data_IF_189896557429
#
_entry.id   IF_189896557429
#
_cell.length_a   1.000
_cell.length_b   1.000
_cell.length_c   1.000
_cell.angle_alpha   90.00
_cell.angle_beta   90.00
_cell.angle_gamma   90.00
#
_symmetry.space_group_name_H-M   'P 1'
#
loop_
_entity.id
_entity.type
_entity.pdbx_description
1 polymer ?
#
# COMPACT_ATOMS: atom_id res chain seq x y z
N UNK A 1 11.01 -9.34 10.77
CA UNK A 1 10.92 -8.59 9.57
C UNK A 1 10.96 -9.42 8.37
N UNK A 2 9.71 -9.77 7.64
CA UNK A 2 9.62 -10.11 6.05
C UNK A 2 9.82 -9.58 5.31
N UNK A 3 11.06 -9.43 4.48
CA UNK A 3 12.02 -8.42 3.90
C UNK A 3 10.79 -8.50 2.24
N UNK A 4 10.16 -7.22 2.07
CA UNK A 4 9.49 -6.72 1.08
C UNK A 4 10.64 -6.08 -0.31
N UNK A 5 11.85 -5.93 0.41
CA UNK A 5 12.99 -5.62 -0.73
C UNK A 5 12.75 -6.47 -1.93
N UNK A 6 12.44 -8.12 -2.04
CA UNK A 6 12.95 -8.36 -3.17
C UNK A 6 11.45 -8.04 -4.74
N UNK A 7 10.40 -7.35 -4.07
CA UNK A 7 9.43 -7.01 -4.49
C UNK A 7 9.77 -5.69 -4.98
N UNK A 8 10.45 -4.85 -4.23
CA UNK A 8 10.46 -3.36 -4.28
C UNK A 8 10.63 -2.83 -5.97
N UNK A 9 11.07 -3.68 -6.85
CA UNK A 9 11.67 -2.68 -8.30
C UNK A 9 9.84 -3.52 -8.80
N UNK A 10 9.18 -4.02 -8.65
CA UNK A 10 7.95 -4.94 -9.47
C UNK A 10 6.94 -4.19 -9.08
N UNK A 11 6.92 -3.64 -7.21
CA UNK A 11 6.20 -2.67 -6.50
C UNK A 11 6.38 -1.35 -7.64
N UNK A 12 7.50 -1.12 -7.29
CA UNK A 12 7.52 0.61 -8.04
C UNK A 12 7.31 0.72 -9.20
N UNK A 13 7.45 -0.35 -10.30
CA UNK A 13 7.13 -0.25 -11.62
C UNK A 13 5.26 -0.38 -11.79
N UNK A 14 4.76 -1.13 -10.88
CA UNK A 14 3.49 -0.78 -10.84
C UNK A 14 2.85 0.14 -10.64
N UNK A 15 3.29 0.94 -9.61
CA UNK A 15 2.91 2.31 -8.74
C UNK A 15 2.97 3.30 -9.70
N UNK A 16 4.53 3.36 -10.75
CA UNK A 16 4.39 4.09 -11.93
C UNK A 16 3.37 4.27 -13.41
N UNK A 17 3.25 2.63 -13.19
CA UNK A 17 1.66 2.95 -13.84
C UNK A 17 0.30 3.26 -13.91
N UNK A 18 0.12 2.93 -12.49
CA UNK A 18 -1.18 3.54 -11.97
C UNK A 18 -1.27 4.54 -11.74
N UNK A 19 -0.27 5.38 -11.59
CA UNK A 19 -0.21 6.82 -11.40
C UNK A 19 -0.22 7.28 -9.74
N UNK A 20 0.23 6.45 -8.92
CA UNK A 20 0.15 6.29 -7.33
C UNK A 20 1.18 7.89 -6.90
N UNK A 21 0.84 8.67 -6.34
CA UNK A 21 1.95 9.84 -5.60
C UNK A 21 2.76 9.06 -4.37
N UNK A 22 1.49 8.28 -3.69
CA UNK A 22 2.64 7.83 -2.53
C UNK A 22 2.16 6.09 -1.99
N UNK A 23 3.10 5.22 -1.50
CA UNK A 23 3.02 4.32 -1.14
C UNK A 23 3.64 3.97 0.49
N UNK A 24 2.74 3.37 1.55
CA UNK A 24 3.76 3.36 2.65
C UNK A 24 3.13 1.75 2.74
N UNK A 25 3.72 1.01 3.82
CA UNK A 25 3.46 0.11 4.21
C UNK A 25 3.25 0.29 5.78
N UNK A 26 2.07 -0.24 6.62
CA UNK A 26 1.92 -0.08 7.75
C UNK A 26 1.61 -1.58 8.43
N UNK A 27 1.46 -1.50 9.64
CA UNK A 27 0.72 -2.59 10.71
C UNK A 27 1.87 -3.28 10.94
N UNK A 28 1.08 -4.95 10.37
CA UNK A 28 1.59 -5.63 10.90
C UNK A 28 2.98 -6.09 10.55
N UNK A 29 3.07 -6.38 8.84
CA UNK A 29 4.34 -6.30 7.70
C UNK A 29 6.00 -5.54 8.35
N UNK A 30 5.12 -4.64 9.19
CA UNK A 30 6.40 -3.90 10.13
C UNK A 30 7.32 -4.48 11.32
N UNK A 31 6.31 -5.78 11.59
CA UNK A 31 6.38 -5.97 13.07
C UNK A 31 6.71 -7.35 12.91
N UNK A 32 7.76 -8.49 13.81
CA UNK A 32 7.92 -9.72 14.31
C UNK A 32 6.53 -10.51 14.17
N UNK A 33 5.55 -9.95 14.49
CA UNK A 33 3.93 -10.87 14.15
C UNK A 33 3.78 -10.70 12.85
N UNK A 34 4.33 -10.67 11.91
CA UNK A 34 4.30 -10.46 10.05
C UNK A 34 4.44 -11.86 9.92
N UNK A 35 3.90 -12.71 9.78
CA UNK A 35 3.73 -14.56 9.46
C UNK A 35 3.59 -14.86 7.97
N UNK A 36 3.49 -15.59 7.55
CA UNK A 36 3.22 -16.71 6.35
C UNK A 36 1.49 -16.32 5.63
N UNK A 37 1.21 -16.29 6.82
CA UNK A 37 -0.52 -16.19 6.57
C UNK A 37 -0.92 -14.68 7.10
N UNK A 38 -0.25 -13.72 6.97
CA UNK A 38 -0.44 -12.57 7.58
C UNK A 38 -0.99 -11.79 5.97
N UNK A 39 -1.75 -10.66 5.94
CA UNK A 39 -2.04 -9.78 4.86
C UNK A 39 -1.08 -8.77 5.15
N UNK A 40 -0.81 -8.16 4.16
CA UNK A 40 0.07 -6.68 3.55
C UNK A 40 -0.49 -5.53 3.83
N UNK A 41 -0.58 -4.87 4.65
CA UNK A 41 -0.75 -3.82 5.38
C UNK A 41 -0.46 -2.62 4.48
N UNK A 42 -1.41 -2.18 3.25
CA UNK A 42 -0.68 -0.68 2.68
C UNK A 42 -1.34 0.17 2.38
N UNK A 43 -1.16 1.44 2.54
CA UNK A 43 -1.80 2.99 2.65
C UNK A 43 -1.36 3.25 0.90
N UNK A 44 -2.23 4.03 0.51
CA UNK A 44 -1.93 4.33 -1.32
C UNK A 44 -2.61 5.79 -1.05
N UNK A 45 -1.78 7.08 -1.77
CA UNK A 45 -2.27 7.96 -2.32
C UNK A 45 -2.27 7.63 -4.10
N UNK A 46 -3.38 8.65 -4.91
CA UNK A 46 -3.36 8.58 -6.67
C UNK A 46 -3.31 9.79 -6.65
N UNK A 47 -2.83 10.12 -7.88
CA UNK A 47 -2.59 11.55 -8.47
C UNK A 47 -3.88 11.80 -9.39
N UNK A 48 -4.91 10.49 -9.45
CA UNK A 48 -6.37 10.52 -9.94
C UNK A 48 -7.28 11.15 -9.28
N UNK A 49 -8.10 12.45 -9.81
CA UNK A 49 -9.28 12.75 -9.34
C UNK A 49 -10.61 12.07 -10.02
N UNK A 50 -10.50 11.96 -11.02
CA UNK A 50 -11.92 11.00 -11.61
C UNK A 50 -12.14 9.80 -10.88
N UNK A 51 -13.12 10.04 -10.25
CA UNK A 51 -13.70 8.85 -9.54
C UNK A 51 -13.86 7.54 -10.31
N UNK A 52 -14.05 7.72 -11.71
CA UNK A 52 -14.21 6.12 -12.12
C UNK A 52 -12.51 6.04 -12.71
N UNK A 53 -12.04 6.27 -13.16
CA UNK A 53 -10.47 6.30 -13.39
C UNK A 53 -9.73 5.77 -11.82
N UNK A 54 -9.81 6.49 -11.33
CA UNK A 54 -9.40 6.41 -9.37
C UNK A 54 -10.14 4.68 -8.82
N UNK A 55 -11.37 4.64 -9.13
CA UNK A 55 -11.51 3.30 -8.86
C UNK A 55 -10.82 2.26 -9.41
N UNK A 56 -11.13 2.42 -10.59
CA UNK A 56 -10.04 1.51 -11.82
C UNK A 56 -8.99 1.34 -11.71
N UNK A 57 -7.79 2.35 -10.88
CA UNK A 57 -6.27 2.22 -10.76
C UNK A 57 -6.39 1.81 -9.49
N UNK A 58 -6.99 1.86 -8.40
CA UNK A 58 -6.94 1.67 -7.20
C UNK A 58 -7.13 -0.08 -7.36
N UNK A 59 -8.08 -0.36 -7.76
CA UNK A 59 -8.17 -1.93 -7.95
C UNK A 59 -7.16 -2.54 -8.85
N UNK A 60 -6.61 -2.05 -9.79
CA UNK A 60 -5.81 -2.53 -11.08
C UNK A 60 -4.45 -2.88 -10.08
N UNK A 61 -4.27 -1.45 -9.30
CA UNK A 61 -3.17 -1.68 -8.22
C UNK A 61 -3.22 -2.66 -7.23
N UNK A 62 -4.48 -2.97 -6.07
CA UNK A 62 -4.61 -3.84 -5.22
C UNK A 62 -4.04 -5.34 -6.10
N UNK A 63 -4.77 -5.43 -7.14
CA UNK A 63 -4.55 -6.58 -7.60
C UNK A 63 -3.08 -6.88 -7.88
N UNK A 64 -2.56 -6.32 -8.65
CA UNK A 64 -1.72 -6.32 -9.05
C UNK A 64 0.03 -6.56 -7.80
N UNK A 65 -0.47 -5.78 -6.87
CA UNK A 65 0.46 -6.00 -5.49
C UNK A 65 0.13 -7.26 -5.15
N UNK A 66 -0.88 -8.28 -4.78
CA UNK A 66 -1.03 -9.80 -4.41
C UNK A 66 -0.57 -10.51 -5.54
N UNK A 67 -0.78 -10.05 -6.60
CA UNK A 67 -0.14 -10.89 -7.51
C UNK A 67 1.60 -10.74 -7.16
N UNK A 68 1.82 -9.76 -7.33
CA UNK A 68 3.77 -9.69 -6.84
C UNK A 68 3.79 -10.30 -5.67
N UNK A 69 2.79 -10.04 -4.57
CA UNK A 69 3.54 -10.53 -3.21
C UNK A 69 3.19 -12.07 -3.10
N UNK A 70 2.46 -12.72 -3.78
CA UNK A 70 2.00 -13.84 -3.93
C UNK A 70 0.94 -14.42 -2.46
N UNK A 71 0.30 -12.82 -2.05
CA UNK A 71 -0.18 -13.08 -0.85
C UNK A 71 -1.72 -12.10 -0.51
N UNK A 72 -2.44 -12.09 0.15
CA UNK A 72 -3.55 -10.90 0.06
C UNK A 72 -3.16 -9.55 0.58
N UNK A 73 -3.66 -8.69 0.75
CA UNK A 73 -3.07 -6.94 0.44
C UNK A 73 -4.06 -6.42 1.08
N UNK A 74 -4.13 -5.83 2.12
CA UNK A 74 -5.14 -4.71 2.85
C UNK A 74 -4.85 -3.61 2.57
N UNK A 75 -5.10 -2.94 1.12
CA UNK A 75 -4.93 -1.71 0.43
C UNK A 75 -6.38 -0.62 1.04
N UNK A 76 -5.35 0.34 1.81
CA UNK A 76 -6.28 1.81 2.09
C UNK A 76 -6.23 3.12 1.46
N UNK A 77 -6.82 3.90 1.05
CA UNK A 77 -6.35 4.81 0.52
C UNK A 77 -6.27 5.92 1.80
N UNK A 78 -5.29 6.98 1.57
CA UNK A 78 -4.72 8.14 2.41
C UNK A 78 -6.00 9.20 2.69
N UNK A 79 -7.07 8.60 2.77
CA UNK A 79 -8.13 9.36 2.96
C UNK A 79 -8.15 9.73 4.49
N UNK A 80 -9.09 11.33 4.18
CA UNK A 80 -9.14 12.51 5.91
C UNK A 80 -10.06 11.96 6.43
N UNK A 81 -10.84 10.61 6.24
CA UNK A 81 -11.82 10.06 7.23
C UNK A 81 -11.92 9.14 7.93
N UNK A 82 -10.08 8.60 7.76
CA UNK A 82 -9.71 7.81 9.02
C UNK A 82 -9.72 7.98 10.21
N UNK A 83 -10.19 7.40 11.52
CA UNK A 83 -10.49 8.12 12.45
C UNK A 83 -8.85 8.72 13.12
N UNK A 84 -8.58 9.70 13.54
CA UNK A 84 -7.36 10.78 14.09
C UNK A 84 -6.37 10.04 14.78
N UNK A 85 -6.96 9.37 15.95
CA UNK A 85 -6.15 8.39 16.61
C UNK A 85 -5.24 7.16 15.66
N UNK A 86 -6.18 6.38 14.63
CA UNK A 86 -5.54 5.33 14.12
C UNK A 86 -4.62 5.86 12.68
N UNK A 87 -4.79 7.37 12.26
CA UNK A 87 -4.51 8.28 11.37
C UNK A 87 -2.77 8.26 12.09
N UNK A 88 -3.05 8.81 13.55
CA UNK A 88 -1.73 9.22 13.99
C UNK A 88 -0.74 8.23 14.50
N UNK A 89 -1.32 6.60 14.25
CA UNK A 89 -0.68 5.60 14.80
C UNK A 89 0.23 5.02 13.35
N UNK A 90 -0.71 5.03 12.57
CA UNK A 90 0.02 4.62 10.90
C UNK A 90 1.06 5.77 10.61
N UNK A 91 0.96 7.18 11.17
CA UNK A 91 1.80 8.11 10.09
C UNK A 91 3.55 8.04 11.31
N UNK A 92 3.17 7.56 12.15
CA UNK A 92 4.12 7.45 13.27
C UNK A 92 5.05 5.65 12.88
N UNK A 93 4.09 4.79 12.33
CA UNK A 93 5.08 3.92 12.49
C UNK A 93 5.35 3.82 10.60
N UNK A 94 4.53 4.31 9.88
CA UNK A 94 4.15 3.07 8.04
C UNK A 94 5.71 3.85 7.54
N UNK A 95 6.46 2.94 6.70
CA UNK A 95 7.46 2.70 5.82
C UNK A 95 6.80 3.23 4.62
N UNK A 96 7.81 4.10 3.95
CA UNK A 96 7.59 4.56 2.49
C UNK A 96 8.24 3.40 1.59
N UNK A 97 7.34 2.77 0.64
CA UNK A 97 7.81 2.12 -0.33
C UNK A 97 8.08 2.45 -1.86
N UNK A 98 7.09 3.55 -2.01
CA UNK A 98 6.96 4.32 -3.03
C UNK A 98 6.82 6.00 -2.84
N UNK A 99 7.29 6.87 -3.92
CA UNK A 99 6.98 8.57 -3.84
C UNK A 99 7.18 8.68 -5.13
N UNK A 100 6.25 9.06 -5.55
CA UNK A 100 6.10 9.67 -7.33
C UNK A 100 6.57 10.84 -8.13
#
# INVERSE_FOLDING_TARGET
>A
MQNLSPYLPAIQKLCKLQGVKSLYAFGSVLTDRFGQESDVDLIVDLYENDPLEYTEKYFNLKFGLEEILGRPVDLLEERSDLNPVVKKEIERSKRMIYEG
#
